data_IF_096360147214
#
_entry.id   IF_096360147214
#
_cell.length_a   1.000
_cell.length_b   1.000
_cell.length_c   1.000
_cell.angle_alpha   90.00
_cell.angle_beta   90.00
_cell.angle_gamma   90.00
#
_symmetry.space_group_name_H-M   'P 1'
#
loop_
_entity.id
_entity.type
_entity.pdbx_description
1 polymer ?
#
# COMPACT_ATOMS: atom_id res chain seq x y z
N UNK A 1 -8.76 -28.21 -9.63
CA UNK A 1 -9.34 -28.40 -8.16
C UNK A 1 -10.09 -27.74 -7.83
N UNK A 2 -10.68 -27.81 -6.58
CA UNK A 2 -11.96 -26.75 -5.84
C UNK A 2 -11.01 -26.41 -4.68
N UNK A 3 -11.55 -24.82 -4.14
CA UNK A 3 -10.81 -23.82 -3.35
C UNK A 3 -10.76 -24.54 -2.31
N UNK A 4 -10.83 -25.44 -1.67
CA UNK A 4 -10.60 -26.29 -0.60
C UNK A 4 -8.98 -26.93 -1.17
N UNK A 5 -8.55 -27.15 -2.10
CA UNK A 5 -7.11 -27.67 -2.26
C UNK A 5 -6.37 -27.01 -2.49
N UNK A 6 -6.40 -25.72 -2.28
CA UNK A 6 -5.37 -24.66 -2.41
C UNK A 6 -4.58 -24.27 -0.80
N UNK A 7 -3.01 -24.31 -0.50
CA UNK A 7 -2.63 -23.57 0.05
C UNK A 7 -2.02 -22.11 -0.96
N UNK A 8 -3.10 -21.04 -0.43
CA UNK A 8 -3.03 -19.65 -0.68
C UNK A 8 -1.60 -19.03 0.50
N UNK A 9 -0.39 -18.40 0.14
CA UNK A 9 0.19 -17.65 0.20
C UNK A 9 0.53 -17.04 0.05
N UNK A 10 0.25 -16.36 -1.04
CA UNK A 10 -0.10 -15.00 -1.98
C UNK A 10 -0.98 -13.59 -1.58
N UNK A 11 -1.24 -13.59 -0.27
CA UNK A 11 -1.51 -12.47 0.22
C UNK A 11 -1.49 -11.31 -0.26
N UNK A 12 0.16 -11.29 0.12
CA UNK A 12 0.93 -9.80 -0.23
C UNK A 12 0.55 -9.35 -1.69
N UNK A 13 0.00 -9.98 -2.85
CA UNK A 13 -0.67 -9.74 -3.91
C UNK A 13 -2.02 -9.09 -4.09
N UNK A 14 -2.67 -9.98 -2.82
CA UNK A 14 -4.47 -10.08 -3.19
C UNK A 14 -5.16 -10.32 -2.13
N UNK A 15 -6.06 -10.87 -1.05
CA UNK A 15 -7.08 -10.94 -0.74
C UNK A 15 -8.43 -11.53 -0.54
N UNK A 16 -8.61 -12.82 -0.59
CA UNK A 16 -9.89 -12.90 -0.55
C UNK A 16 -11.32 -11.81 0.00
N UNK A 17 -12.19 -11.36 -0.54
CA UNK A 17 -13.47 -10.62 0.36
C UNK A 17 -13.68 -10.73 1.35
N UNK A 18 -13.51 -10.26 2.28
CA UNK A 18 -13.73 -10.65 3.49
C UNK A 18 -15.61 -11.04 3.71
N UNK A 19 -16.03 -11.62 4.75
CA UNK A 19 -17.48 -11.54 4.56
C UNK A 19 -18.29 -10.16 4.97
N UNK A 20 -17.43 -9.50 5.87
CA UNK A 20 -18.08 -8.40 6.30
C UNK A 20 -17.99 -7.57 5.18
N UNK A 21 -17.01 -7.76 4.38
CA UNK A 21 -17.70 -6.55 3.21
C UNK A 21 -18.29 -7.14 2.87
N UNK A 22 -18.24 -8.43 1.63
CA UNK A 22 -19.31 -8.58 1.47
C UNK A 22 -20.78 -8.83 1.72
N UNK A 23 -21.11 -9.11 2.47
CA UNK A 23 -22.65 -8.48 3.42
C UNK A 23 -22.84 -6.67 3.61
N UNK A 24 -22.06 -6.09 3.41
CA UNK A 24 -21.80 -4.45 3.64
C UNK A 24 -22.17 -4.13 2.31
N UNK A 25 -21.44 -4.84 1.22
CA UNK A 25 -21.51 -4.70 -0.65
C UNK A 25 -23.19 -5.13 -1.24
N UNK A 26 -23.64 -5.92 -0.43
CA UNK A 26 -24.82 -6.65 -0.93
C UNK A 26 -25.66 -5.66 -1.15
N UNK A 27 -26.63 -4.85 0.09
CA UNK A 27 -27.40 -3.98 -0.30
C UNK A 27 -27.10 -2.55 -1.58
N UNK A 28 -26.28 -2.63 -1.54
CA UNK A 28 -25.48 -1.71 -3.10
C UNK A 28 -25.63 -2.06 -4.38
N UNK A 29 -25.38 -3.81 -4.45
CA UNK A 29 -25.06 -4.00 -5.51
C UNK A 29 -26.24 -4.52 -6.20
N UNK A 30 -27.82 -5.01 -4.62
CA UNK A 30 -29.10 -5.40 -5.04
C UNK A 30 -29.40 -4.26 -6.44
N UNK A 31 -30.55 -4.73 -7.06
CA UNK A 31 -31.12 -4.14 -8.03
C UNK A 31 -32.28 -4.72 -8.60
N UNK A 32 -33.47 -3.96 -8.91
CA UNK A 32 -34.92 -4.09 -9.31
C UNK A 32 -35.91 -4.40 -8.01
N UNK A 33 -36.80 -4.69 -7.67
CA UNK A 33 -37.59 -4.82 -6.75
C UNK A 33 -37.38 -5.46 -5.33
N UNK A 34 -36.26 -6.21 -5.43
CA UNK A 34 -35.47 -6.32 -4.25
C UNK A 34 -34.46 -5.27 -2.96
N UNK A 35 -34.03 -4.47 -3.87
CA UNK A 35 -33.65 -2.65 -3.49
C UNK A 35 -34.62 -2.33 -3.09
N UNK A 36 -34.45 -2.21 -1.81
CA UNK A 36 -35.65 -1.65 -0.82
C UNK A 36 -34.89 -0.76 0.62
N UNK A 37 -34.16 0.15 0.60
CA UNK A 37 -34.35 1.12 -0.34
C UNK A 37 -33.90 1.59 -1.35
N UNK A 38 -34.18 1.56 -2.99
CA UNK A 38 -32.97 1.69 -3.95
C UNK A 38 -31.81 2.42 -3.74
N UNK A 39 -30.68 1.66 -4.14
CA UNK A 39 -29.40 1.88 -3.41
C UNK A 39 -28.11 2.56 -4.61
N UNK A 40 -29.30 2.41 -5.60
CA UNK A 40 -28.29 3.19 -7.18
C UNK A 40 -28.25 4.94 -7.13
N UNK A 41 -28.16 5.74 -5.99
CA UNK A 41 -28.46 6.58 -6.05
C UNK A 41 -27.09 7.45 -6.09
N UNK A 42 -26.84 8.48 -7.03
CA UNK A 42 -25.80 9.01 -7.00
C UNK A 42 -25.46 10.43 -6.36
N UNK A 43 -24.59 10.24 -5.41
CA UNK A 43 -24.47 11.09 -4.23
C UNK A 43 -24.49 12.59 -5.00
N UNK A 44 -24.03 13.04 -5.95
CA UNK A 44 -23.98 14.65 -6.42
C UNK A 44 -25.66 15.04 -6.63
N UNK A 45 -26.57 14.02 -6.37
CA UNK A 45 -28.17 14.56 -6.41
C UNK A 45 -28.63 15.15 -5.16
N UNK A 46 -30.25 15.87 -5.75
CA UNK A 46 -30.68 16.13 -4.91
C UNK A 46 -31.89 15.56 -4.09
N UNK A 47 -32.15 14.42 -4.87
CA UNK A 47 -33.37 13.79 -5.10
C UNK A 47 -33.16 12.84 -3.53
N UNK A 48 -34.25 11.97 -2.92
CA UNK A 48 -34.30 11.40 -1.94
C UNK A 48 -33.28 9.81 -1.86
N UNK A 49 -32.96 9.57 -3.06
CA UNK A 49 -31.79 8.59 -3.33
C UNK A 49 -30.38 9.38 -2.77
N UNK A 50 -30.05 10.23 -4.22
CA UNK A 50 -29.29 10.74 -3.48
C UNK A 50 -28.77 11.46 -2.10
N UNK A 51 -29.72 11.36 -1.08
CA UNK A 51 -29.04 11.70 0.38
C UNK A 51 -28.96 10.40 0.77
N UNK A 52 -29.84 9.19 0.18
CA UNK A 52 -28.97 8.17 1.03
C UNK A 52 -27.81 7.53 0.25
N UNK A 53 -27.76 7.90 -0.55
CA UNK A 53 -25.79 7.55 -1.53
C UNK A 53 -24.90 8.73 -0.46
N UNK A 54 -25.52 9.80 -0.40
CA UNK A 54 -24.53 10.83 0.56
C UNK A 54 -24.34 10.37 1.68
N UNK A 55 -25.32 9.62 2.73
CA UNK A 55 -25.36 9.61 4.00
C UNK A 55 -24.81 7.99 3.90
N UNK A 56 -24.46 7.31 2.73
CA UNK A 56 -23.65 5.71 2.74
C UNK A 56 -22.06 6.26 2.81
N UNK A 57 -21.87 7.27 1.77
CA UNK A 57 -20.70 7.82 2.16
C UNK A 57 -20.08 8.68 2.51
N UNK A 58 -20.57 9.12 3.67
CA UNK A 58 -19.81 9.92 4.11
C UNK A 58 -20.06 9.03 6.03
N UNK A 59 -21.08 7.69 6.49
CA UNK A 59 -20.52 6.87 7.35
C UNK A 59 -19.61 6.00 6.88
N UNK A 60 -19.60 5.48 5.51
CA UNK A 60 -18.13 5.30 5.20
C UNK A 60 -16.90 5.75 5.23
N UNK A 61 -16.93 6.95 5.17
CA UNK A 61 -15.94 8.15 5.37
C UNK A 61 -15.33 8.27 6.71
N UNK A 62 -16.47 8.30 8.14
CA UNK A 62 -15.86 8.57 9.45
C UNK A 62 -15.44 7.14 9.77
N UNK A 63 -15.79 5.93 9.20
CA UNK A 63 -15.42 4.50 9.45
C UNK A 63 -13.93 3.99 9.63
N UNK A 64 -13.54 4.65 7.81
CA UNK A 64 -12.53 4.34 7.30
C UNK A 64 -11.23 5.80 8.43
N UNK A 65 -11.83 7.11 8.79
CA UNK A 65 -11.13 7.65 9.13
C UNK A 65 -10.72 7.36 10.93
N UNK A 66 -12.07 6.86 11.30
CA UNK A 66 -11.86 6.19 12.72
C UNK A 66 -10.76 5.03 12.88
N UNK A 67 -10.60 4.24 11.85
CA UNK A 67 -9.55 3.19 11.73
C UNK A 67 -8.58 3.58 11.44
N UNK A 68 -8.06 4.73 10.36
CA UNK A 68 -7.06 5.29 10.37
C UNK A 68 -5.92 6.33 11.23
N UNK A 69 -7.18 7.08 12.36
CA UNK A 69 -6.52 8.04 13.07
C UNK A 69 -6.82 8.95 12.76
N UNK A 70 -7.33 9.66 11.57
CA UNK A 70 -7.66 10.54 11.16
C UNK A 70 -9.05 11.23 10.42
N UNK A 71 -9.40 12.67 10.65
CA UNK A 71 -10.61 12.97 10.46
C UNK A 71 -11.02 12.64 9.10
N UNK A 72 -12.44 12.67 9.19
CA UNK A 72 -13.16 12.03 7.99
C UNK A 72 -13.00 13.91 6.69
N UNK A 73 -12.56 14.80 7.13
CA UNK A 73 -12.27 15.40 6.32
C UNK A 73 -10.90 15.46 5.15
N UNK A 74 -10.18 14.43 6.06
CA UNK A 74 -8.33 14.25 5.40
C UNK A 74 -8.74 12.81 4.60
N UNK A 75 -9.75 11.67 4.45
CA UNK A 75 -9.73 10.90 3.42
C UNK A 75 -10.22 11.05 2.20
N UNK A 76 -9.80 10.72 1.25
CA UNK A 76 -9.98 10.85 -0.51
C UNK A 76 -9.97 9.07 -0.34
N UNK A 77 -11.46 9.20 -1.41
CA UNK A 77 -11.69 7.56 -2.02
C UNK A 77 -10.41 8.07 -3.10
N UNK A 78 -10.13 6.65 -3.67
CA UNK A 78 -9.63 6.63 -5.35
C UNK A 78 -9.79 4.99 -5.50
N UNK A 79 -9.45 4.38 -6.59
CA UNK A 79 -9.95 3.26 -7.41
C UNK A 79 -8.72 2.07 -6.59
N UNK A 80 -7.46 2.34 -5.59
CA UNK A 80 -6.87 1.71 -5.20
C UNK A 80 -5.46 2.53 -4.76
N UNK A 81 -4.46 1.52 -4.28
CA UNK A 81 -3.31 2.01 -3.88
C UNK A 81 -2.46 2.81 -4.88
N UNK A 82 -2.42 2.25 -6.10
CA UNK A 82 -2.02 2.67 -7.46
C UNK A 82 -2.38 3.99 -7.41
N UNK A 83 -3.96 4.53 -7.68
CA UNK A 83 -3.74 5.69 -8.08
C UNK A 83 -3.84 6.64 -6.72
N UNK A 84 -4.02 6.32 -5.06
CA UNK A 84 -3.57 7.50 -3.95
C UNK A 84 -2.09 7.26 -3.90
N UNK A 85 -0.79 6.35 -4.68
CA UNK A 85 0.29 6.47 -4.57
C UNK A 85 0.21 8.06 -5.84
N UNK A 86 0.26 7.48 -6.64
CA UNK A 86 0.30 8.38 -7.95
C UNK A 86 -0.20 9.96 -7.73
N UNK A 87 -1.19 9.59 -6.88
CA UNK A 87 -2.31 11.29 -6.50
C UNK A 87 -1.35 11.70 -5.51
N UNK A 88 -0.36 11.24 -4.48
CA UNK A 88 0.41 11.38 -3.46
C UNK A 88 1.74 12.36 -4.25
N UNK A 89 2.29 11.29 -4.72
CA UNK A 89 3.21 11.72 -5.73
C UNK A 89 3.07 13.00 -6.73
N UNK A 90 2.30 13.03 -7.38
CA UNK A 90 2.00 14.01 -8.39
C UNK A 90 1.20 14.69 -8.43
N UNK A 91 0.32 14.75 -7.26
CA UNK A 91 -0.57 15.77 -6.76
C UNK A 91 -0.07 16.60 -5.28
N UNK A 92 0.47 16.23 -4.20
CA UNK A 92 1.49 16.40 -3.51
C UNK A 92 2.44 16.99 -3.33
N UNK A 93 2.61 17.56 -5.09
CA UNK A 93 3.76 18.86 -5.51
C UNK A 93 2.82 20.31 -5.24
N UNK A 94 3.77 20.80 -3.87
CA UNK A 94 3.35 22.43 -4.33
C UNK A 94 3.79 22.62 -5.65
N UNK A 95 2.87 24.07 -6.22
CA UNK A 95 3.34 24.29 -7.81
C UNK A 95 4.54 25.56 -7.73
N UNK A 96 5.67 24.92 -6.73
CA UNK A 96 6.97 25.47 -6.67
C UNK A 96 7.57 24.57 -7.79
N UNK A 97 8.95 24.69 -8.41
CA UNK A 97 9.82 24.40 -9.10
C UNK A 97 10.59 23.21 -8.10
N UNK A 98 10.52 21.62 -8.09
CA UNK A 98 11.14 20.73 -7.19
C UNK A 98 10.94 19.41 -8.10
N UNK A 99 11.27 17.90 -7.31
CA UNK A 99 11.00 17.14 -7.87
C UNK A 99 10.71 16.00 -6.39
N UNK A 100 10.18 14.70 -6.93
CA UNK A 100 9.61 13.62 -5.78
C UNK A 100 11.19 13.06 -5.34
N UNK A 101 11.10 12.68 -4.05
CA UNK A 101 12.25 11.91 -3.52
C UNK A 101 11.49 10.84 -3.18
N UNK A 102 11.63 9.55 -3.53
CA UNK A 102 11.58 8.35 -3.01
C UNK A 102 12.58 7.58 -2.78
N UNK A 103 12.24 6.18 -1.58
CA UNK A 103 13.21 4.71 -1.17
C UNK A 103 13.44 4.15 -3.03
N UNK A 104 14.37 3.25 -3.30
CA UNK A 104 14.71 2.66 -4.35
C UNK A 104 13.59 1.47 -4.17
N UNK A 105 13.21 0.56 -2.95
CA UNK A 105 12.84 -0.32 -2.79
C UNK A 105 11.14 0.17 -2.93
N UNK A 106 10.49 0.88 -3.18
CA UNK A 106 9.22 1.48 -3.56
C UNK A 106 8.56 0.51 -4.38
N UNK A 107 7.40 0.53 -4.08
CA UNK A 107 6.37 -0.04 -5.44
C UNK A 107 6.13 0.79 -6.66
N UNK A 108 6.34 0.09 -7.55
CA UNK A 108 6.23 0.80 -8.86
C UNK A 108 4.93 1.94 -8.81
N UNK A 109 3.94 1.78 -8.31
CA UNK A 109 3.29 2.53 -8.11
C UNK A 109 3.58 4.17 -7.82
N UNK A 110 4.73 3.96 -7.49
CA UNK A 110 5.64 5.29 -6.77
C UNK A 110 6.84 5.46 -7.33
N UNK A 111 7.33 4.48 -7.69
CA UNK A 111 8.64 4.65 -8.50
C UNK A 111 8.35 5.25 -9.78
N UNK A 112 7.37 4.48 -10.51
CA UNK A 112 7.13 5.19 -11.69
C UNK A 112 6.62 6.36 -12.34
N UNK A 113 6.04 6.64 -11.51
CA UNK A 113 5.28 8.25 -10.97
C UNK A 113 6.73 9.31 -10.78
N UNK A 114 7.65 8.57 -9.91
CA UNK A 114 8.92 9.74 -9.32
C UNK A 114 9.88 9.64 -10.53
N UNK A 115 9.76 8.57 -11.26
CA UNK A 115 10.87 8.28 -12.50
C UNK A 115 10.39 9.35 -13.81
N UNK A 116 8.91 9.28 -13.74
CA UNK A 116 8.45 9.98 -15.11
C UNK A 116 8.76 11.69 -14.89
N UNK A 117 8.52 11.86 -13.50
CA UNK A 117 9.04 13.59 -12.93
C UNK A 117 10.61 13.83 -12.99
N UNK A 118 11.22 13.33 -13.25
CA UNK A 118 13.13 13.17 -12.85
C UNK A 118 13.20 13.13 -11.62
N UNK A 119 12.51 12.36 -10.81
CA UNK A 119 12.52 12.62 -9.61
C UNK A 119 14.01 11.67 -9.28
N UNK A 120 14.26 11.60 -7.93
CA UNK A 120 15.56 10.79 -6.87
C UNK A 120 15.22 9.85 -6.55
N UNK A 121 15.53 8.82 -6.43
CA UNK A 121 15.70 7.91 -5.54
C UNK A 121 16.65 7.37 -4.71
N UNK A 122 16.32 6.95 -3.31
CA UNK A 122 17.34 7.11 -2.20
C UNK A 122 17.47 5.71 -1.79
N UNK A 123 18.96 5.28 -1.55
CA UNK A 123 19.42 3.98 -1.21
C UNK A 123 18.85 3.75 -0.32
N UNK A 124 18.74 2.02 -0.06
CA UNK A 124 18.33 1.16 0.96
C UNK A 124 19.70 0.54 1.25
N UNK A 125 19.65 -0.06 2.54
CA UNK A 125 20.28 -1.11 3.32
C UNK A 125 19.82 -2.10 2.73
N UNK A 126 20.86 -3.40 3.43
CA UNK A 126 20.48 -4.62 3.23
C UNK A 126 19.71 -5.72 3.33
N UNK A 127 18.63 -4.77 4.26
CA UNK A 127 17.24 -5.31 4.52
C UNK A 127 16.04 -4.48 3.78
N UNK A 128 16.63 -3.48 3.18
CA UNK A 128 15.67 -2.49 2.02
C UNK A 128 15.28 -1.80 2.94
N UNK A 129 15.39 -1.19 3.67
CA UNK A 129 15.02 -0.19 4.76
C UNK A 129 16.10 0.99 4.20
N UNK A 130 15.56 2.23 3.79
CA UNK A 130 15.70 3.51 4.33
C UNK A 130 16.43 4.22 5.12
N UNK A 131 17.89 4.82 5.11
CA UNK A 131 18.34 4.97 6.43
C UNK A 131 18.09 6.57 6.31
N UNK A 132 18.23 7.09 7.88
CA UNK A 132 17.93 8.69 7.66
C UNK A 132 19.04 9.20 6.96
N UNK A 133 20.56 9.00 7.48
CA UNK A 133 21.92 9.64 6.99
C UNK A 133 21.82 9.45 5.28
N UNK A 134 20.87 8.79 4.85
CA UNK A 134 21.22 8.30 2.98
C UNK A 134 20.17 9.49 2.68
N UNK A 135 18.86 8.99 3.09
CA UNK A 135 17.67 10.43 3.44
C UNK A 135 18.03 11.89 3.40
N UNK A 136 18.97 12.30 4.08
CA UNK A 136 19.43 13.35 4.40
C UNK A 136 20.58 13.97 3.31
N UNK A 137 21.49 13.14 3.04
CA UNK A 137 22.40 13.51 2.31
C UNK A 137 21.73 13.72 0.58
N UNK A 138 20.81 12.71 0.02
CA UNK A 138 20.25 13.39 -0.63
C UNK A 138 19.19 14.20 -0.28
N UNK A 139 18.13 14.85 0.51
CA UNK A 139 17.68 16.49 0.50
C UNK A 139 18.83 17.32 0.40
N UNK A 140 19.63 17.31 1.23
CA UNK A 140 21.52 18.46 1.35
C UNK A 140 21.25 18.50 -0.04
N UNK A 141 21.78 17.21 -0.71
CA UNK A 141 22.66 17.54 -2.37
C UNK A 141 21.21 17.89 -3.49
N UNK A 142 20.28 18.29 -3.01
CA UNK A 142 19.45 18.70 -3.34
C UNK A 142 19.10 20.25 -3.70
N UNK A 143 19.17 20.98 -2.15
CA UNK A 143 19.11 22.11 -1.80
C UNK A 143 19.82 22.84 -2.12
N UNK A 144 21.85 22.54 -2.05
CA UNK A 144 22.61 23.07 -1.70
C UNK A 144 23.73 22.63 -3.18
N UNK A 145 23.14 21.61 -3.92
CA UNK A 145 24.16 21.57 -4.82
C UNK A 145 23.27 21.63 -6.61
N UNK A 146 22.58 21.47 -6.10
CA UNK A 146 21.60 21.33 -7.78
C UNK A 146 20.57 22.35 -8.03
N UNK A 147 20.46 23.37 -7.01
CA UNK A 147 18.93 24.62 -6.73
C UNK A 147 17.85 23.62 -7.11
N UNK A 148 17.64 22.66 -7.27
CA UNK A 148 16.54 21.64 -7.03
C UNK A 148 15.75 21.84 -5.15
N UNK A 149 14.66 21.18 -5.20
CA UNK A 149 14.13 20.98 -3.90
C UNK A 149 13.63 19.87 -4.09
N UNK A 150 13.33 19.38 -3.10
CA UNK A 150 11.90 17.90 -2.77
C UNK A 150 10.81 18.44 -2.80
N UNK A 151 9.90 18.13 -3.90
CA UNK A 151 8.46 18.18 -3.75
C UNK A 151 7.59 17.74 -2.80
N UNK A 152 7.93 16.49 -2.70
CA UNK A 152 7.45 15.80 -1.93
C UNK A 152 8.32 14.13 -1.71
N UNK A 153 7.94 13.66 -0.49
CA UNK A 153 9.23 12.84 0.11
C UNK A 153 8.18 11.14 -0.53
N UNK A 154 8.71 10.51 -0.54
CA UNK A 154 7.67 8.84 -0.64
C UNK A 154 8.62 7.95 0.21
N UNK A 155 8.48 7.10 0.82
CA UNK A 155 8.64 6.27 1.78
C UNK A 155 7.26 5.70 2.28
N UNK A 156 7.18 4.18 2.08
CA UNK A 156 7.38 2.86 1.90
C UNK A 156 6.27 2.54 3.59
N UNK A 157 5.83 2.21 4.02
CA UNK A 157 5.86 2.26 5.67
C UNK A 157 6.53 0.43 5.27
N UNK A 158 5.69 -0.72 5.00
CA UNK A 158 6.80 -1.51 4.64
C UNK A 158 7.08 -2.05 3.13
N UNK A 159 7.06 -2.98 3.21
CA UNK A 159 7.85 -3.77 1.69
C UNK A 159 6.83 -4.84 1.23
N UNK A 160 6.19 -4.95 -0.20
CA UNK A 160 5.23 -5.60 -0.16
C UNK A 160 5.92 -6.93 -0.78
N UNK A 161 7.42 -6.92 -1.14
CA UNK A 161 8.06 -8.33 -1.34
C UNK A 161 8.97 -8.93 -0.07
N UNK A 162 9.71 -8.23 0.95
CA UNK A 162 10.32 -8.32 1.54
C UNK A 162 9.78 -8.26 3.11
N UNK A 163 8.69 -7.63 3.03
CA UNK A 163 7.71 -7.23 4.40
C UNK A 163 8.79 -6.47 5.78
N UNK A 164 9.58 -5.86 5.03
CA UNK A 164 10.39 -5.37 5.40
C UNK A 164 9.98 -3.44 6.43
N UNK A 165 10.18 -3.36 7.39
CA UNK A 165 9.33 -2.00 7.74
C UNK A 165 10.56 -0.36 7.82
N UNK A 166 10.03 0.17 7.33
CA UNK A 166 10.74 1.70 7.69
C UNK A 166 10.86 2.22 8.82
N UNK A 167 11.26 2.80 9.26
CA UNK A 167 11.42 3.72 10.62
C UNK A 167 10.76 5.44 9.75
N UNK A 168 9.47 5.40 10.24
CA UNK A 168 8.69 6.29 9.71
C UNK A 168 8.95 7.48 10.36
N UNK A 169 9.29 7.21 11.81
CA UNK A 169 9.46 8.55 13.28
C UNK A 169 10.93 9.34 12.28
N UNK A 170 11.41 8.04 12.15
CA UNK A 170 12.99 8.47 11.95
C UNK A 170 13.46 9.38 10.82
N UNK A 171 12.65 8.85 9.02
CA UNK A 171 12.53 9.64 8.40
C UNK A 171 11.80 10.88 8.31
N UNK A 172 10.83 11.05 9.11
CA UNK A 172 10.30 12.54 9.10
C UNK A 172 10.62 13.57 10.14
N UNK A 173 11.22 13.06 11.22
CA UNK A 173 12.66 13.72 11.59
C UNK A 173 13.47 14.62 10.50
N UNK A 174 14.27 13.52 9.61
CA UNK A 174 14.61 13.84 9.01
C UNK A 174 14.40 14.80 7.37
N UNK A 175 13.27 15.01 7.04
CA UNK A 175 12.04 15.82 6.38
C UNK A 175 12.01 16.70 7.02
N UNK A 176 11.59 16.79 8.00
CA UNK A 176 11.24 17.95 8.89
C UNK A 176 12.58 18.91 8.81
N UNK A 177 13.67 18.57 9.31
CA UNK A 177 14.86 19.16 9.20
C UNK A 177 15.40 19.27 8.31
N UNK A 178 15.45 18.55 7.31
CA UNK A 178 16.74 18.94 5.82
C UNK A 178 15.53 19.77 4.71
N UNK A 179 14.33 19.31 4.35
CA UNK A 179 13.16 19.68 3.51
C UNK A 179 11.86 20.44 4.36
N UNK A 180 12.01 21.53 5.23
CA UNK A 180 10.91 21.63 5.96
C UNK A 180 9.54 22.30 5.25
N UNK A 181 8.23 21.73 5.53
CA UNK A 181 7.12 21.98 4.44
C UNK A 181 7.17 20.93 2.93
N UNK A 182 8.03 20.49 2.91
CA UNK A 182 8.13 19.13 1.65
C UNK A 182 6.76 18.03 2.67
N UNK A 183 5.89 17.64 2.27
CA UNK A 183 4.73 16.44 2.81
C UNK A 183 5.52 15.21 2.55
N UNK A 184 5.67 14.28 3.56
CA UNK A 184 5.93 13.12 3.47
C UNK A 184 4.77 12.18 3.24
N UNK A 185 4.94 11.12 2.33
CA UNK A 185 3.93 10.28 1.61
C UNK A 185 4.54 8.74 2.48
N UNK A 186 3.58 8.08 2.66
CA UNK A 186 3.89 6.71 2.99
C UNK A 186 2.95 5.66 2.22
N UNK A 187 3.56 5.04 1.61
CA UNK A 187 2.52 3.81 1.32
C UNK A 187 2.31 2.95 2.32
N UNK A 188 1.14 2.83 2.89
CA UNK A 188 0.55 2.00 3.69
C UNK A 188 0.41 0.67 3.39
N UNK A 189 -0.12 0.19 2.15
CA UNK A 189 -0.58 -0.64 1.85
C UNK A 189 -0.54 -2.05 2.56
N UNK A 190 0.80 -2.27 1.97
CA UNK A 190 0.95 -3.69 2.91
C UNK A 190 0.81 -3.80 4.78
N UNK A 191 1.47 -2.49 4.74
CA UNK A 191 1.31 -2.03 6.72
C UNK A 191 -0.13 -2.35 7.22
N UNK A 192 -1.17 -1.68 6.25
CA UNK A 192 -2.65 -1.70 7.15
C UNK A 192 -3.13 -2.83 7.33
N UNK A 193 -2.65 -4.24 6.73
CA UNK A 193 -3.55 -5.33 7.59
C UNK A 193 -2.86 -5.85 8.40
N UNK A 194 -1.77 -5.48 9.12
CA UNK A 194 -1.00 -5.83 10.18
C UNK A 194 -0.28 -4.89 11.30
N UNK A 195 -0.25 -3.59 10.77
CA UNK A 195 0.27 -2.26 11.74
C UNK A 195 -1.01 -1.59 11.99
N UNK A 196 -0.60 -0.91 13.86
CA UNK A 196 -1.90 0.17 13.79
C UNK A 196 -1.05 1.33 12.84
N UNK A 197 -1.93 1.96 11.38
CA UNK A 197 -1.72 2.82 10.81
C UNK A 197 -2.10 4.54 11.52
N UNK A 198 -2.66 4.34 12.99
CA UNK A 198 -2.72 5.61 13.40
C UNK A 198 -1.07 6.33 13.80
N UNK A 199 -0.15 4.92 13.41
CA UNK A 199 1.28 5.60 13.89
C UNK A 199 1.62 6.33 12.17
N UNK A 200 1.56 5.46 10.88
CA UNK A 200 2.02 6.20 10.09
C UNK A 200 0.95 7.63 9.42
N UNK A 201 -0.55 7.55 9.94
CA UNK A 201 -0.69 8.45 10.08
C UNK A 201 -0.17 10.17 10.85
N UNK A 202 0.31 9.38 12.31
CA UNK A 202 0.95 10.47 12.99
C UNK A 202 2.38 10.81 12.22
N UNK A 203 3.11 9.66 11.49
CA UNK A 203 4.40 10.33 10.65
C UNK A 203 4.39 11.03 9.47
N UNK A 204 3.27 10.34 8.76
CA UNK A 204 3.02 10.88 7.32
C UNK A 204 2.07 12.45 7.57
N UNK A 205 2.23 13.30 6.21
CA UNK A 205 1.32 14.08 5.61
C UNK A 205 0.22 13.17 4.61
N UNK A 206 0.95 12.28 3.84
CA UNK A 206 -0.11 11.59 2.97
C UNK A 206 0.07 9.97 3.15
N UNK A 207 -1.01 9.33 3.36
CA UNK A 207 -1.07 7.81 3.62
C UNK A 207 -1.67 6.49 2.43
N UNK A 208 -1.28 6.30 1.69
CA UNK A 208 -2.18 5.56 0.94
C UNK A 208 -2.79 4.43 1.51
N UNK A 209 -3.65 3.61 1.19
CA UNK A 209 -4.18 2.35 1.49
C UNK A 209 -4.42 1.84 0.37
N UNK A 210 -5.04 -0.09 0.28
CA UNK A 210 -5.70 -0.31 -0.65
C UNK A 210 -6.65 -1.28 -0.23
N UNK A 211 -7.99 -1.68 -0.48
CA UNK A 211 -9.15 -1.85 -0.04
C UNK A 211 -8.52 -3.78 -0.27
N UNK A 212 -8.04 -4.30 -1.02
CA UNK A 212 -8.07 -5.90 -1.42
C UNK A 212 -6.41 -6.65 -0.72
N UNK A 213 -5.81 -5.93 -0.19
CA UNK A 213 -5.29 -5.90 0.81
C UNK A 213 -5.22 -6.72 2.24
N UNK A 214 -6.21 -6.44 2.51
CA UNK A 214 -7.37 -6.24 3.81
C UNK A 214 -8.63 -6.78 3.85
N UNK A 215 -8.58 -7.28 2.85
CA UNK A 215 -9.95 -8.23 2.54
C UNK A 215 -11.28 -7.58 2.37
N UNK A 216 -11.12 -6.36 1.49
CA UNK A 216 -11.82 -5.61 0.47
C UNK A 216 -12.16 -5.92 -0.21
N UNK A 217 -12.64 -4.83 -0.90
CA UNK A 217 -13.27 -5.29 -2.75
C UNK A 217 -11.62 -4.81 -3.43
N UNK A 218 -11.73 -5.17 -4.71
CA UNK A 218 -10.93 -4.89 -5.92
C UNK A 218 -11.32 -3.26 -6.34
N UNK A 219 -10.71 -2.67 -6.77
CA UNK A 219 -11.19 -1.42 -6.92
C UNK A 219 -11.33 -0.28 -6.70
N UNK A 220 -10.67 -0.72 -5.08
CA UNK A 220 -11.19 1.29 -4.07
C UNK A 220 -9.91 1.00 -3.30
N UNK A 221 -9.42 2.09 -3.06
CA UNK A 221 -8.33 2.04 -1.87
C UNK A 221 -8.83 3.80 -1.22
N UNK A 222 -7.85 4.13 -0.92
CA UNK A 222 -8.01 5.73 -0.12
C UNK A 222 -6.43 6.32 0.05
N UNK A 223 -6.45 7.45 -0.02
CA UNK A 223 -5.31 8.59 0.45
C UNK A 223 -5.90 9.75 1.20
N UNK A 224 -5.17 9.14 2.86
CA UNK A 224 -5.27 10.07 3.89
C UNK A 224 -4.12 11.27 3.68
N UNK A 225 -5.03 12.63 3.89
CA UNK A 225 -4.16 14.15 3.80
C UNK A 225 -4.42 14.74 4.67
N UNK A 226 -3.58 15.23 5.30
CA UNK A 226 -3.31 15.34 6.76
C UNK A 226 -3.70 17.21 6.37
N UNK A 227 -4.50 17.45 7.58
CA UNK A 227 -4.67 19.05 7.79
C UNK A 227 -3.44 19.78 7.49
N UNK A 228 -3.74 20.90 6.35
CA UNK A 228 -3.07 22.02 5.88
C UNK A 228 -1.40 21.14 4.88
N UNK A 229 -1.90 20.38 4.04
CA UNK A 229 -1.21 19.53 3.11
C UNK A 229 -1.83 20.01 2.17
N UNK A 230 -1.26 20.49 0.92
CA UNK A 230 -1.68 20.85 -0.15
C UNK A 230 -1.72 19.32 -1.18
N UNK A 231 -3.03 18.97 -1.63
CA UNK A 231 -3.23 18.17 -2.65
C UNK A 231 -3.90 18.56 -4.20
N UNK A 232 -3.23 18.54 -5.52
CA UNK A 232 -3.81 18.93 -6.43
C UNK A 232 -4.61 17.50 -7.06
N UNK A 233 -5.49 17.25 -7.74
CA UNK A 233 -5.97 16.89 -8.14
C UNK A 233 -5.29 15.98 -9.89
N UNK A 234 -4.78 14.39 -9.38
CA UNK A 234 -4.41 14.25 -11.15
C UNK A 234 -5.99 13.44 -11.63
N UNK A 235 -6.91 13.05 -10.85
CA UNK A 235 -7.71 12.87 -12.15
C UNK A 235 -8.72 13.69 -12.16
N UNK A 236 -8.84 15.07 -12.89
CA UNK A 236 -9.77 16.11 -13.29
C UNK A 236 -10.98 15.76 -13.52
N UNK A 237 -11.95 16.66 -12.86
CA UNK A 237 -13.45 16.39 -13.53
C UNK A 237 -14.92 17.19 -12.46
N UNK A 238 -15.55 16.72 -11.77
CA UNK A 238 -15.96 17.63 -10.90
C UNK A 238 -16.53 17.76 -9.61
N UNK A 239 -16.88 17.94 -9.04
CA UNK A 239 -16.50 18.52 -7.50
C UNK A 239 -16.35 17.25 -6.12
N UNK A 240 -16.20 15.94 -7.21
CA UNK A 240 -16.33 14.94 -5.95
C UNK A 240 -15.11 15.18 -5.30
N UNK A 241 -15.02 14.12 -4.24
CA UNK A 241 -13.82 14.21 -3.11
C UNK A 241 -13.08 15.24 -3.18
N UNK A 242 -14.00 16.79 -2.86
CA UNK A 242 -13.66 17.87 -2.54
C UNK A 242 -12.33 18.45 -3.75
N UNK A 243 -12.98 18.00 -4.82
CA UNK A 243 -12.00 18.99 -6.06
C UNK A 243 -10.82 17.66 -5.96
N UNK A 244 -10.35 17.03 -5.35
CA UNK A 244 -9.24 16.04 -5.12
C UNK A 244 -8.82 14.98 -6.47
N UNK A 245 -10.57 14.48 -6.54
CA UNK A 245 -10.64 13.23 -7.31
C UNK A 245 -12.01 13.41 -7.87
N UNK A 246 -12.28 13.20 -9.02
CA UNK A 246 -12.86 13.52 -9.98
C UNK A 246 -14.07 12.28 -10.18
N UNK A 247 -15.38 12.15 -10.65
CA UNK A 247 -15.88 10.62 -11.15
C UNK A 247 -16.70 10.34 -9.81
N UNK A 248 -18.05 10.01 -10.22
CA UNK A 248 -18.95 9.25 -9.56
C UNK A 248 -18.29 8.04 -8.59
N UNK A 249 -18.59 8.30 -6.84
CA UNK A 249 -17.97 7.19 -6.12
C UNK A 249 -18.62 5.94 -6.01
N UNK A 250 -17.45 5.02 -6.42
CA UNK A 250 -18.15 3.57 -6.69
C UNK A 250 -18.86 3.38 -4.85
N UNK A 251 -19.83 3.26 -4.65
CA UNK A 251 -20.23 3.84 -3.11
C UNK A 251 -20.31 2.02 -2.58
N UNK A 252 -20.69 0.66 -3.64
CA UNK A 252 -20.68 -0.24 -2.87
C UNK A 252 -18.83 -0.86 -2.38
N UNK A 253 -17.97 -0.59 -3.32
CA UNK A 253 -16.53 -0.87 -3.36
C UNK A 253 -16.24 0.22 -1.58
N UNK A 254 -16.85 1.57 -1.74
CA UNK A 254 -16.44 2.20 -0.77
C UNK A 254 -17.01 1.68 1.11
N UNK A 255 -18.60 1.84 0.94
CA UNK A 255 -18.81 0.74 1.84
C UNK A 255 -18.25 -0.83 2.28
N UNK A 256 -17.38 -1.64 1.49
CA UNK A 256 -17.21 -2.86 1.62
C UNK A 256 -15.73 -2.06 1.91
N UNK A 257 -15.06 -1.74 1.69
CA UNK A 257 -13.87 -1.22 2.30
C UNK A 257 -13.80 -0.76 3.90
N UNK A 258 -14.82 0.13 3.95
CA UNK A 258 -14.74 0.40 5.50
C UNK A 258 -15.15 -0.77 6.16
N UNK A 259 -15.87 -1.73 5.89
CA UNK A 259 -16.19 -2.91 6.50
C UNK A 259 -15.04 -3.84 6.52
N UNK A 260 -14.50 -3.97 5.91
CA UNK A 260 -12.99 -4.92 5.26
C UNK A 260 -12.05 -4.15 6.97
N UNK A 261 -11.77 -3.11 6.55
CA UNK A 261 -10.46 -1.92 7.28
C UNK A 261 -11.16 -2.36 9.12
N UNK A 262 -12.59 -2.33 9.31
CA UNK A 262 -12.93 -2.06 10.52
C UNK A 262 -12.57 -3.41 10.89
N UNK A 263 -13.12 -5.00 10.80
CA UNK A 263 -12.78 -5.79 10.86
C UNK A 263 -11.38 -6.73 11.11
N UNK A 264 -10.27 -6.04 9.96
CA UNK A 264 -9.41 -6.11 10.03
C UNK A 264 -8.64 -5.30 11.07
N UNK A 265 -8.82 -4.60 11.55
CA UNK A 265 -8.48 -3.96 12.57
C UNK A 265 -8.90 -4.19 13.82
N UNK A 266 -9.99 -4.77 14.53
CA UNK A 266 -10.41 -5.34 14.94
C UNK A 266 -10.15 -7.18 15.37
N UNK A 267 -8.84 -7.54 14.47
CA UNK A 267 -8.52 -9.05 14.55
C UNK A 267 -7.38 -8.79 14.55
N UNK A 268 -6.55 -7.31 14.43
CA UNK A 268 -4.92 -7.02 14.03
C UNK A 268 -4.16 -7.75 14.82
N UNK A 269 -4.36 -7.35 15.98
CA UNK A 269 -3.18 -8.17 17.08
C UNK A 269 -3.08 -9.27 17.28
N UNK A 270 -4.27 -9.76 17.11
CA UNK A 270 -4.37 -11.34 17.25
C UNK A 270 -3.91 -12.14 16.27
N UNK A 271 -4.35 -11.63 15.14
CA UNK A 271 -3.92 -12.08 13.52
C UNK A 271 -2.49 -11.95 13.53
N UNK A 272 -1.86 -11.07 13.88
CA UNK A 272 -0.57 -10.68 13.60
C UNK A 272 0.46 -11.53 14.24
N UNK A 273 -0.19 -11.67 15.48
CA UNK A 273 0.41 -12.78 16.44
C UNK A 273 0.82 -14.70 15.60
N UNK A 274 -0.73 -14.92 15.67
CA UNK A 274 -0.82 -16.31 14.71
C UNK A 274 -0.07 -16.57 13.37
N UNK A 275 -0.57 -15.61 12.69
CA UNK A 275 0.38 -15.39 11.59
C UNK A 275 2.30 -15.10 11.43
N UNK A 276 2.88 -14.29 12.25
CA UNK A 276 3.93 -14.54 13.06
C UNK A 276 4.31 -15.87 13.29
N UNK A 277 3.78 -16.56 14.13
CA UNK A 277 4.05 -17.59 14.66
C UNK A 277 4.43 -18.97 13.57
N UNK A 278 3.36 -18.55 12.91
CA UNK A 278 3.12 -19.53 11.67
C UNK A 278 4.00 -19.41 10.61
N UNK A 279 4.35 -18.19 10.11
CA UNK A 279 5.24 -18.08 8.99
C UNK A 279 6.86 -18.16 9.74
N UNK A 280 7.27 -18.19 10.90
CA UNK A 280 8.33 -18.47 11.78
C UNK A 280 8.56 -20.14 11.74
N UNK A 281 8.03 -20.51 11.90
CA UNK A 281 7.71 -22.14 11.99
C UNK A 281 7.95 -22.59 10.56
N UNK A 282 7.37 -22.01 9.22
CA UNK A 282 7.49 -22.53 8.25
C UNK A 282 9.13 -21.96 8.07
N UNK A 283 9.20 -20.72 7.81
CA UNK A 283 10.70 -20.36 8.00
C UNK A 283 11.70 -21.11 8.66
N UNK A 284 11.65 -21.99 9.91
CA UNK A 284 12.29 -22.54 10.38
C UNK A 284 12.75 -23.80 9.52
N UNK A 285 11.57 -24.40 9.25
CA UNK A 285 11.13 -25.79 8.57
C UNK A 285 11.83 -25.88 7.11
N UNK A 286 11.90 -24.82 6.42
CA UNK A 286 12.83 -24.56 4.97
C UNK A 286 13.78 -24.12 5.08
N UNK A 287 14.27 -23.62 6.44
CA UNK A 287 15.83 -23.03 6.79
C UNK A 287 16.58 -24.31 6.30
N UNK A 288 16.08 -25.84 7.39
CA UNK A 288 16.78 -26.87 7.50
C UNK A 288 16.96 -27.58 5.64
N UNK A 289 16.74 -27.09 4.96
CA UNK A 289 17.27 -27.84 3.35
C UNK A 289 18.41 -26.63 3.31
N UNK A 290 19.46 -26.94 3.14
CA UNK A 290 20.97 -26.60 2.32
C UNK A 290 20.62 -25.53 1.13
N UNK A 291 20.21 -25.34 0.89
CA UNK A 291 19.71 -24.62 -0.37
C UNK A 291 18.78 -23.28 -0.55
N UNK A 292 17.93 -23.03 0.89
CA UNK A 292 17.25 -22.06 1.23
C UNK A 292 17.83 -21.17 2.28
N UNK A 293 17.82 -19.93 1.63
CA UNK A 293 18.04 -18.92 2.50
C UNK A 293 17.19 -17.82 2.77
N UNK A 294 16.79 -17.29 3.57
CA UNK A 294 16.13 -16.10 4.15
C UNK A 294 16.85 -14.78 3.18
N UNK A 295 16.00 -13.74 2.21
CA UNK A 295 17.00 -13.11 1.49
C UNK A 295 17.62 -11.84 2.61
N UNK A 296 16.11 -11.57 3.54
CA UNK A 296 16.34 -10.79 4.76
C UNK A 296 15.79 -11.39 5.71
N UNK A 297 16.34 -10.98 7.53
CA UNK A 297 16.05 -11.16 8.54
C UNK A 297 14.08 -11.85 8.42
N UNK A 298 14.32 -12.97 8.56
CA UNK A 298 12.76 -13.28 8.74
C UNK A 298 12.06 -13.24 10.20
N UNK A 299 12.53 -13.07 11.13
CA UNK A 299 11.98 -12.54 12.35
C UNK A 299 12.37 -11.17 12.95
N UNK A 300 11.51 -10.95 14.17
CA UNK A 300 11.07 -9.79 15.16
C UNK A 300 10.65 -8.60 14.21
N UNK A 301 10.56 -7.57 15.40
CA UNK A 301 9.42 -6.50 14.92
C UNK A 301 9.61 -5.83 13.65
N UNK A 302 10.86 -5.83 12.75
CA UNK A 302 10.88 -5.06 12.25
C UNK A 302 10.78 -5.64 10.49
N UNK A 303 9.72 -7.11 10.29
CA UNK A 303 9.35 -7.69 9.22
C UNK A 303 7.73 -7.75 9.50
N UNK A 304 7.06 -7.42 8.35
CA UNK A 304 5.62 -8.08 8.58
C UNK A 304 5.09 -9.14 8.82
N UNK A 305 4.11 -9.77 9.60
CA UNK A 305 3.69 -10.65 10.25
C UNK A 305 3.58 -11.90 8.89
N UNK A 306 3.10 -11.28 8.04
CA UNK A 306 2.55 -12.20 6.55
C UNK A 306 3.83 -12.74 5.40
N UNK A 307 4.86 -12.10 5.72
CA UNK A 307 6.09 -12.40 4.70
C UNK A 307 7.05 -12.93 5.06
N UNK A 308 7.37 -14.01 3.92
CA UNK A 308 8.27 -14.31 4.11
C UNK A 308 9.32 -14.82 2.80
N UNK A 309 10.39 -14.18 2.43
CA UNK A 309 11.18 -13.89 1.71
C UNK A 309 12.41 -14.69 1.18
N UNK A 310 12.32 -15.90 0.77
CA UNK A 310 13.67 -16.77 0.72
C UNK A 310 14.20 -16.69 -0.85
N UNK A 311 15.29 -17.28 -0.93
CA UNK A 311 16.49 -17.55 -1.85
C UNK A 311 16.55 -18.91 -1.80
N UNK A 312 16.57 -19.57 -2.95
CA UNK A 312 16.19 -21.16 -3.23
C UNK A 312 17.77 -21.13 -4.45
N UNK A 313 18.38 -21.79 -4.25
CA UNK A 313 19.52 -22.14 -5.28
C UNK A 313 19.47 -23.00 -5.87
N UNK A 314 19.87 -22.82 -7.32
CA UNK A 314 19.95 -24.08 -8.42
C UNK A 314 18.58 -24.15 -8.50
N UNK A 315 17.52 -23.30 -8.56
CA UNK A 315 16.41 -23.35 -9.44
C UNK A 315 15.54 -21.61 -9.38
N UNK A 316 15.10 -21.97 -10.75
CA UNK A 316 14.58 -20.32 -10.76
C UNK A 316 13.13 -19.92 -10.26
N UNK A 317 12.78 -18.74 -10.00
CA UNK A 317 11.67 -18.43 -9.01
C UNK A 317 9.72 -19.47 -10.34
N UNK A 318 10.58 -18.78 -11.04
CA UNK A 318 9.60 -19.64 -12.00
C UNK A 318 8.97 -20.80 -12.31
N UNK A 319 10.15 -21.97 -12.40
CA UNK A 319 9.93 -23.21 -11.94
C UNK A 319 9.63 -23.59 -10.82
N UNK A 320 10.04 -22.60 -9.74
CA UNK A 320 9.62 -23.36 -8.79
C UNK A 320 8.08 -22.87 -8.22
N UNK A 321 7.71 -21.63 -8.35
CA UNK A 321 6.36 -21.09 -8.12
C UNK A 321 5.00 -22.08 -9.29
N UNK A 322 6.03 -22.59 -10.49
CA UNK A 322 5.28 -23.88 -10.94
C UNK A 322 4.94 -24.98 -10.60
N UNK A 323 6.40 -25.57 -9.93
CA UNK A 323 6.22 -26.96 -9.13
C UNK A 323 5.45 -26.98 -7.91
N UNK A 324 5.40 -25.33 -6.95
CA UNK A 324 4.46 -25.19 -6.29
C UNK A 324 3.16 -25.54 -6.51
N UNK A 325 2.64 -24.77 -7.56
CA UNK A 325 1.13 -24.25 -7.98
C UNK A 325 0.73 -26.29 -8.34
N UNK A 326 1.77 -27.18 -9.04
CA UNK A 326 1.21 -28.54 -9.23
C UNK A 326 0.71 -29.16 -8.12
N UNK A 327 1.52 -28.85 -7.00
CA UNK A 327 1.42 -29.14 -5.43
C UNK A 327 0.22 -28.33 -4.86
N UNK A 328 -0.66 -27.34 -5.04
CA UNK A 328 -1.83 -27.10 -4.62
C UNK A 328 -1.23 -25.64 -4.08
N UNK A 329 0.03 -25.21 -4.12
CA UNK A 329 0.69 -24.07 -2.87
C UNK A 329 0.53 -22.97 -4.14
N UNK A 330 -0.06 -21.55 -3.98
CA UNK A 330 0.11 -20.43 -4.20
C UNK A 330 1.28 -19.20 -3.74
N UNK A 331 2.27 -19.24 -4.33
CA UNK A 331 3.03 -17.85 -3.48
C UNK A 331 3.25 -16.89 -5.06
N UNK A 332 4.36 -16.02 -5.04
CA UNK A 332 4.95 -15.24 -5.82
C UNK A 332 6.03 -15.22 -5.35
N UNK A 333 6.93 -14.81 -6.68
CA UNK A 333 8.29 -14.14 -6.46
C UNK A 333 8.20 -12.65 -6.36
N UNK A 334 9.51 -11.95 -5.92
CA UNK A 334 9.70 -10.85 -5.97
C UNK A 334 9.34 -10.54 -7.96
N UNK A 335 8.78 -9.00 -7.92
CA UNK A 335 8.82 -9.32 -9.00
C UNK A 335 7.19 -9.82 -10.07
N UNK A 336 6.26 -9.97 -9.24
CA UNK A 336 4.92 -10.49 -9.30
C UNK A 336 4.04 -9.95 -10.67
N UNK A 337 4.29 -8.22 -10.65
CA UNK A 337 3.57 -7.24 -11.50
C UNK A 337 4.68 -6.72 -12.66
N UNK A 338 5.64 -7.00 -13.15
CA UNK A 338 6.34 -7.18 -13.97
C UNK A 338 5.65 -8.50 -15.53
N UNK A 339 4.35 -7.69 -15.92
CA UNK A 339 3.66 -8.18 -16.86
C UNK A 339 5.27 -8.74 -18.20
N UNK A 340 5.81 -9.27 -18.26
CA UNK A 340 6.66 -9.68 -19.24
C UNK A 340 7.72 -9.33 -19.03
N UNK A 341 8.87 -8.96 -18.50
CA UNK A 341 9.74 -8.68 -18.25
C UNK A 341 11.01 -9.19 -17.65
N UNK A 342 12.26 -10.10 -18.44
CA UNK A 342 12.53 -11.15 -17.82
C UNK A 342 14.02 -10.32 -17.25
N UNK A 343 13.87 -9.19 -16.52
CA UNK A 343 14.39 -8.37 -15.19
C UNK A 343 13.91 -9.03 -14.01
N UNK A 344 15.05 -9.13 -13.08
CA UNK A 344 14.76 -9.41 -11.75
C UNK A 344 14.24 -8.14 -10.81
N UNK A 345 13.79 -8.85 -9.47
CA UNK A 345 13.45 -7.70 -8.64
C UNK A 345 14.16 -6.61 -8.29
N UNK A 346 13.64 -5.52 -8.87
CA UNK A 346 14.56 -4.04 -8.52
C UNK A 346 14.52 -3.76 -6.84
N UNK A 347 13.70 -4.72 -5.88
CA UNK A 347 13.73 -4.73 -4.36
C UNK A 347 15.22 -4.95 -4.20
N UNK A 348 15.30 -7.06 -4.52
CA UNK A 348 16.36 -7.62 -4.44
C UNK A 348 17.55 -6.88 -5.05
N UNK A 349 17.56 -6.35 -6.38
CA UNK A 349 19.13 -5.34 -6.55
C UNK A 349 18.85 -4.25 -5.76
N UNK A 350 18.32 -3.75 -5.66
CA UNK A 350 18.39 -2.21 -4.21
C UNK A 350 18.89 -3.41 -2.74
N UNK A 351 18.78 -3.80 -2.50
CA UNK A 351 19.43 -4.46 -1.26
C UNK A 351 20.74 -5.15 -1.26
N UNK A 352 21.05 -5.27 -2.62
CA UNK A 352 22.78 -5.55 -3.33
C UNK A 352 22.71 -6.99 -3.31
N UNK A 353 21.71 -7.97 -3.50
CA UNK A 353 21.68 -9.07 -4.36
C UNK A 353 21.46 -9.30 -5.77
N UNK A 354 23.07 -9.77 -5.99
CA UNK A 354 23.42 -9.33 -7.59
C UNK A 354 23.56 -11.21 -8.07
N UNK A 355 23.77 -10.98 -9.38
CA UNK A 355 24.18 -12.34 -9.94
C UNK A 355 23.12 -13.56 -10.45
N UNK A 356 23.39 -14.95 -10.29
CA UNK A 356 22.40 -15.90 -10.51
C UNK A 356 20.99 -15.87 -9.30
N UNK A 357 21.35 -15.44 -7.86
CA UNK A 357 20.37 -15.38 -7.15
C UNK A 357 19.10 -14.16 -7.19
N UNK A 358 19.48 -14.06 -8.62
CA UNK A 358 17.90 -12.97 -8.73
C UNK A 358 16.78 -14.02 -10.25
N UNK A 359 17.13 -14.98 -10.05
CA UNK A 359 16.03 -15.79 -10.98
C UNK A 359 15.82 -16.57 -10.10
#
# INVERSE_FOLDING_TARGET
MAPSEYVYLDHAATTPLCEQARVAMEPLLASGERARPPSFGNPSGSHALARIATRALDEARERVAAVLGCAPGEVVFTSGGTEADNLAVTGGMPPRPGVPVCGATEHPAVLEPVRALDGVEVAVDAAGRVLPDALAGTLERLGGGTGRRASVVSVMCANNELGTINDLDALAAVVHEHAPGVPLHSDAVQAAPWLDLSVAARAADLVSVSAHKLGGPKGVGALVVRAGSMLSALIHGGGQERGRRGGTPDLAGIVGFAAALEATASQRCSQAARVAALRDELAAELELLEAVSPTVGTTGAAVLPGHLHLLVEGVSAEELLLLLEQRGVCASAGSSCASGAAAGSHVVEAIGVTGRDRA
#
